data_IF_683635763073
#
_entry.id   IF_683635763073
#
_cell.length_a   1.000
_cell.length_b   1.000
_cell.length_c   1.000
_cell.angle_alpha   90.00
_cell.angle_beta   90.00
_cell.angle_gamma   90.00
#
_symmetry.space_group_name_H-M   'P 1'
#
loop_
_entity.id
_entity.type
_entity.pdbx_description
1 polymer ?
#
# COMPACT_ATOMS: atom_id res chain seq x y z
N UNK A 1 4.31 12.20 10.08
CA UNK A 1 3.12 11.84 10.42
C UNK A 1 2.01 12.11 10.26
N UNK A 2 1.63 13.24 10.39
CA UNK A 2 0.29 13.87 9.88
C UNK A 2 -0.90 13.28 8.40
N UNK A 3 0.53 12.96 7.60
CA UNK A 3 0.45 12.69 5.89
C UNK A 3 -0.12 11.09 5.97
N UNK A 4 0.42 10.33 6.90
CA UNK A 4 0.51 8.72 7.21
C UNK A 4 -0.82 8.38 7.58
N UNK A 5 -1.52 9.41 8.98
CA UNK A 5 -3.00 9.05 9.86
C UNK A 5 -4.00 9.79 8.50
N UNK A 6 -3.58 10.66 7.66
CA UNK A 6 -4.45 11.10 6.67
C UNK A 6 -4.70 10.13 5.78
N UNK A 7 -3.78 9.38 5.03
CA UNK A 7 -3.47 8.35 4.03
C UNK A 7 -4.93 7.10 5.07
N UNK A 8 -4.31 6.88 6.15
CA UNK A 8 -5.07 5.16 6.56
C UNK A 8 -6.66 6.10 6.73
N UNK A 9 -7.08 7.11 7.03
CA UNK A 9 -8.31 7.53 7.24
C UNK A 9 -9.47 7.78 5.83
N UNK A 10 -8.67 8.04 4.86
CA UNK A 10 -9.02 7.86 3.73
C UNK A 10 -9.12 6.77 3.27
N UNK A 11 -8.53 5.66 3.59
CA UNK A 11 -8.14 4.21 3.06
C UNK A 11 -9.31 3.52 4.09
N UNK A 12 -9.87 3.79 4.89
CA UNK A 12 -11.17 3.56 5.62
C UNK A 12 -11.88 3.92 5.24
N UNK A 13 -12.31 4.95 4.01
CA UNK A 13 -13.24 5.75 3.99
C UNK A 13 -13.67 4.72 2.70
N UNK A 14 -12.68 4.58 2.16
CA UNK A 14 -12.62 3.86 0.35
C UNK A 14 -13.65 2.63 0.94
N UNK A 15 -12.92 1.92 1.98
CA UNK A 15 -13.21 0.29 2.14
C UNK A 15 -15.03 0.10 2.75
N UNK A 16 -15.04 0.93 3.37
CA UNK A 16 -16.28 1.48 4.26
C UNK A 16 -17.68 1.82 2.91
N UNK A 17 -16.90 2.99 1.96
CA UNK A 17 -18.19 3.06 0.81
C UNK A 17 -18.23 2.13 -0.62
N UNK A 18 -16.79 1.26 -0.70
CA UNK A 18 -16.49 0.35 -1.96
C UNK A 18 -17.62 -0.42 -2.20
N UNK A 19 -18.28 -0.97 -0.92
CA UNK A 19 -19.27 -2.02 -0.96
C UNK A 19 -20.95 -1.61 -0.22
N UNK A 20 -20.97 -0.66 -0.23
CA UNK A 20 -21.84 0.59 0.76
C UNK A 20 -23.40 0.22 -0.42
N UNK A 21 -23.47 -0.34 -1.66
CA UNK A 21 -24.29 -0.47 -2.09
C UNK A 21 -25.13 -2.10 -1.33
N UNK A 22 -24.62 -2.74 -0.93
CA UNK A 22 -24.74 -3.92 -0.25
C UNK A 22 -25.66 -3.52 1.34
N UNK A 23 -25.83 -2.36 1.84
CA UNK A 23 -26.71 -2.32 2.96
C UNK A 23 -27.38 -1.61 2.08
N UNK A 24 -27.67 -1.06 1.01
CA UNK A 24 -28.85 -0.07 0.77
C UNK A 24 -30.15 -1.04 0.76
N UNK A 25 -31.70 -0.46 0.57
CA UNK A 25 -32.59 -1.38 0.86
C UNK A 25 -32.72 -2.32 -0.85
N UNK A 26 -32.84 -3.52 -0.59
CA UNK A 26 -33.30 -4.42 -2.05
C UNK A 26 -32.05 -4.74 -2.16
N UNK A 27 -30.85 -4.51 -1.85
CA UNK A 27 -29.54 -4.63 -2.45
C UNK A 27 -28.41 -6.12 -1.14
N UNK A 28 -29.16 -6.88 -0.54
CA UNK A 28 -28.41 -7.55 0.23
C UNK A 28 -27.96 -9.04 -0.86
N UNK A 29 -26.48 -8.98 -0.54
CA UNK A 29 -26.27 -9.87 -1.08
C UNK A 29 -24.70 -10.57 -0.32
N UNK A 30 -25.05 -11.62 -0.43
CA UNK A 30 -23.90 -12.17 0.56
C UNK A 30 -22.78 -12.04 -0.03
N UNK A 31 -22.65 -12.88 -1.16
CA UNK A 31 -21.63 -12.62 -2.60
C UNK A 31 -20.92 -11.12 -2.27
N UNK A 32 -21.86 -10.23 -2.88
CA UNK A 32 -21.31 -9.18 -3.19
C UNK A 32 -20.92 -8.49 -1.09
N UNK A 33 -20.85 -8.33 -0.41
CA UNK A 33 -20.23 -8.28 1.00
C UNK A 33 -19.08 -9.15 1.18
N UNK A 34 -18.86 -10.26 1.08
CA UNK A 34 -18.10 -11.53 1.17
C UNK A 34 -16.72 -10.33 0.21
N UNK A 35 -17.39 -10.65 -1.15
CA UNK A 35 -16.08 -10.28 -2.14
C UNK A 35 -15.83 -8.05 -1.95
N UNK A 36 -16.95 -7.88 -1.46
CA UNK A 36 -15.84 -6.41 -0.88
C UNK A 36 -15.45 -6.44 0.31
N UNK A 37 -15.61 -7.15 1.55
CA UNK A 37 -15.33 -6.73 2.42
C UNK A 37 -14.18 -8.12 3.22
N UNK A 38 -13.99 -9.09 2.49
CA UNK A 38 -12.77 -9.88 2.85
C UNK A 38 -11.68 -9.61 2.33
N UNK A 39 -11.12 -8.68 2.23
CA UNK A 39 -9.67 -8.06 2.36
C UNK A 39 -9.55 -7.34 3.53
N UNK A 40 -10.52 -6.90 4.32
CA UNK A 40 -10.32 -6.82 5.79
C UNK A 40 -9.73 -7.89 6.73
N UNK A 41 -10.53 -9.09 7.10
CA UNK A 41 -10.04 -10.15 7.92
C UNK A 41 -9.04 -10.59 7.50
N UNK A 42 -8.75 -11.02 5.45
CA UNK A 42 -7.15 -11.47 5.27
C UNK A 42 -6.19 -10.52 6.00
N UNK A 43 -5.72 -9.27 5.55
CA UNK A 43 -5.24 -8.22 6.02
C UNK A 43 -4.82 -8.58 7.59
N UNK A 44 -6.00 -8.42 8.39
CA UNK A 44 -5.47 -8.76 9.79
C UNK A 44 -4.92 -10.20 10.22
N UNK A 45 -5.50 -11.19 9.38
CA UNK A 45 -5.33 -12.65 9.77
C UNK A 45 -3.40 -12.47 9.36
N UNK A 46 -2.95 -11.92 8.11
CA UNK A 46 -1.75 -11.89 7.94
C UNK A 46 -0.48 -11.00 8.98
N UNK A 47 -1.29 -9.68 8.84
CA UNK A 47 -0.59 -9.14 9.98
C UNK A 47 -0.60 -9.53 11.51
N UNK A 48 -1.58 -10.52 12.00
CA UNK A 48 -1.42 -11.15 13.80
C UNK A 48 -0.90 -12.46 12.95
N UNK A 49 -0.40 -13.02 12.24
CA UNK A 49 0.14 -14.32 12.00
C UNK A 49 1.27 -14.02 12.33
N UNK A 50 2.29 -13.09 11.29
CA UNK A 50 3.25 -12.60 11.33
C UNK A 50 3.96 -11.91 12.84
N UNK A 51 2.84 -11.19 13.44
CA UNK A 51 3.32 -10.57 14.76
C UNK A 51 3.58 -11.85 15.89
N UNK A 52 2.13 -12.61 15.90
CA UNK A 52 1.89 -13.75 16.98
C UNK A 52 3.80 -14.71 16.45
N UNK A 53 3.77 -15.12 15.56
CA UNK A 53 5.17 -16.11 14.84
C UNK A 53 5.89 -15.46 14.96
N UNK A 54 6.54 -14.61 14.59
CA UNK A 54 7.67 -13.84 14.57
C UNK A 54 8.12 -12.94 15.81
N UNK A 55 7.19 -12.88 16.69
CA UNK A 55 6.87 -12.35 18.36
C UNK A 55 7.77 -11.14 17.97
N UNK A 56 7.44 -10.09 17.32
CA UNK A 56 8.09 -8.57 16.80
C UNK A 56 7.78 -7.51 18.06
N UNK A 57 9.14 -6.81 17.95
CA UNK A 57 8.17 -5.75 19.06
C UNK A 57 7.53 -4.38 18.70
N UNK A 58 6.62 -4.10 19.06
CA UNK A 58 5.96 -2.69 18.10
C UNK A 58 7.64 -1.31 18.27
N UNK A 59 8.14 -1.34 17.45
CA UNK A 59 8.91 0.17 16.76
C UNK A 59 8.55 1.48 16.58
N UNK A 60 8.80 2.08 17.42
CA UNK A 60 8.27 3.60 17.06
C UNK A 60 8.74 4.06 16.14
N UNK A 61 7.51 4.84 15.28
CA UNK A 61 7.95 5.39 13.74
C UNK A 61 9.02 6.32 14.03
N UNK A 62 9.86 7.04 15.17
CA UNK A 62 10.93 8.01 15.50
C UNK A 62 12.26 6.66 15.34
N UNK A 63 12.21 5.53 15.74
CA UNK A 63 13.73 4.73 16.07
C UNK A 63 13.05 3.71 14.61
N UNK A 64 12.71 4.24 13.43
CA UNK A 64 12.32 2.84 12.72
C UNK A 64 13.51 2.86 11.58
N UNK A 65 14.37 2.10 11.36
CA UNK A 65 15.52 2.37 10.72
C UNK A 65 15.04 2.56 9.39
N UNK A 66 15.19 3.56 8.44
CA UNK A 66 14.75 3.53 7.34
C UNK A 66 16.31 3.70 6.66
N UNK A 67 16.81 3.82 7.03
CA UNK A 67 18.41 4.71 7.01
C UNK A 67 19.47 3.68 5.92
N UNK A 68 19.48 1.79 6.80
CA UNK A 68 20.28 1.05 6.77
C UNK A 68 20.59 0.30 5.05
N UNK A 69 21.36 0.16 4.76
CA UNK A 69 21.45 0.30 2.80
C UNK A 69 21.38 1.23 2.26
N UNK A 70 20.89 2.09 2.42
CA UNK A 70 20.22 3.81 1.86
C UNK A 70 21.83 4.08 1.36
N UNK A 71 22.85 4.25 1.88
CA UNK A 71 23.89 4.78 1.37
C UNK A 71 24.63 3.83 0.31
N UNK A 72 24.37 2.50 0.42
CA UNK A 72 25.39 1.72 -0.29
C UNK A 72 24.42 1.95 -2.00
N UNK A 73 22.95 2.08 -1.91
CA UNK A 73 22.23 2.66 -3.05
C UNK A 73 21.94 3.56 -3.57
N UNK A 74 21.99 5.15 -2.73
CA UNK A 74 22.66 6.50 -3.34
C UNK A 74 23.83 6.24 -4.16
N UNK A 75 24.87 5.65 -3.84
CA UNK A 75 26.58 5.60 -4.26
C UNK A 75 26.22 4.93 -5.55
N UNK A 76 25.55 4.27 -6.04
CA UNK A 76 25.26 3.38 -7.26
C UNK A 76 25.04 4.39 -8.40
N UNK A 77 25.78 4.40 -9.10
CA UNK A 77 25.62 5.30 -10.63
C UNK A 77 24.85 4.54 -11.33
N UNK A 78 23.49 4.66 -11.72
CA UNK A 78 22.54 4.86 -12.40
C UNK A 78 23.30 5.00 -13.70
N UNK A 79 22.98 3.78 -14.96
CA UNK A 79 23.59 4.26 -16.13
C UNK A 79 22.87 5.32 -16.47
N UNK A 80 22.82 6.43 -17.43
CA UNK A 80 22.09 7.45 -17.84
C UNK A 80 21.52 6.57 -18.63
N UNK A 81 20.03 6.93 -18.94
CA UNK A 81 19.29 6.09 -19.83
C UNK A 81 19.22 6.95 -21.26
N UNK A 82 20.71 6.59 -22.15
CA UNK A 82 20.21 7.60 -23.45
C UNK A 82 19.55 6.21 -24.61
N UNK A 83 18.41 7.79 -24.92
CA UNK A 83 17.38 7.14 -25.88
C UNK A 83 17.84 6.29 -27.14
N UNK A 84 17.81 5.24 -27.57
CA UNK A 84 18.27 4.46 -28.58
C UNK A 84 17.10 4.78 -29.91
N UNK A 85 16.08 5.51 -29.59
CA UNK A 85 15.14 5.65 -30.52
C UNK A 85 14.23 6.49 -30.30
N UNK A 86 13.66 7.44 -31.35
CA UNK A 86 12.37 8.37 -31.32
C UNK A 86 11.32 7.86 -30.38
N UNK A 87 10.69 7.08 -30.07
CA UNK A 87 9.68 6.61 -29.41
C UNK A 87 10.55 6.72 -27.83
N UNK A 88 11.45 6.12 -27.66
CA UNK A 88 12.19 6.27 -26.08
C UNK A 88 12.59 7.62 -26.11
N UNK A 89 13.11 8.16 -26.99
CA UNK A 89 12.97 9.84 -26.89
C UNK A 89 11.67 10.67 -26.10
N UNK A 90 10.70 10.60 -26.62
CA UNK A 90 9.25 10.67 -26.84
C UNK A 90 8.80 10.37 -25.26
N UNK A 91 9.34 9.29 -24.89
CA UNK A 91 8.71 8.65 -23.62
C UNK A 91 9.61 8.76 -22.19
N UNK A 92 10.74 9.63 -22.90
CA UNK A 92 11.85 10.20 -21.49
C UNK A 92 11.86 11.40 -21.53
N UNK A 93 10.67 12.12 -22.33
CA UNK A 93 10.42 13.53 -22.21
C UNK A 93 9.31 13.87 -21.62
N UNK A 94 8.66 12.56 -21.28
CA UNK A 94 6.98 12.49 -20.72
C UNK A 94 6.93 12.44 -19.54
N UNK A 95 7.89 11.21 -19.25
CA UNK A 95 8.32 10.60 -17.82
C UNK A 95 9.27 10.95 -17.29
#
# INVERSE_FOLDING_TARGET
PFTAWGALFFWIMIILFNGFAVFTKGNWSVDDFVTAYVGIPIYFAFFLFWKIFKRTSWVKPADADIWTGKAALDNEVWPEQIPRNIFEKIWFWIA
#
